data_IF_650123224136
#
_entry.id   IF_650123224136
#
_cell.length_a   1.000
_cell.length_b   1.000
_cell.length_c   1.000
_cell.angle_alpha   90.00
_cell.angle_beta   90.00
_cell.angle_gamma   90.00
#
_symmetry.space_group_name_H-M   'P 1'
#
loop_
_entity.id
_entity.type
_entity.pdbx_description
1 polymer ?
#
# COMPACT_ATOMS: atom_id res chain seq x y z
N UNK A 1 32.10 -14.70 -38.54
CA UNK A 1 31.26 -15.54 -38.97
C UNK A 1 30.51 -15.76 -37.52
N UNK A 2 31.27 -17.22 -37.23
CA UNK A 2 31.64 -17.79 -35.58
C UNK A 2 30.99 -17.03 -34.09
N UNK A 3 32.44 -16.15 -34.43
CA UNK A 3 32.34 -15.82 -32.79
C UNK A 3 31.01 -14.24 -32.71
N UNK A 4 30.76 -14.20 -34.15
CA UNK A 4 29.21 -13.21 -34.14
C UNK A 4 28.10 -14.31 -33.87
N UNK A 5 28.00 -15.36 -34.62
CA UNK A 5 27.16 -15.91 -33.88
C UNK A 5 27.01 -16.62 -32.64
N UNK A 6 28.03 -16.84 -32.16
CA UNK A 6 27.90 -17.35 -30.39
C UNK A 6 27.64 -15.79 -29.33
N UNK A 7 28.08 -14.92 -29.99
CA UNK A 7 27.48 -13.69 -29.31
C UNK A 7 25.80 -13.44 -29.28
N UNK A 8 25.30 -13.56 -30.54
CA UNK A 8 23.96 -13.66 -30.69
C UNK A 8 23.19 -14.33 -29.72
N UNK A 9 24.22 -15.71 -29.91
CA UNK A 9 23.29 -16.77 -29.02
C UNK A 9 23.29 -16.94 -27.44
N UNK A 10 24.13 -15.94 -26.97
CA UNK A 10 24.66 -15.56 -25.71
C UNK A 10 23.73 -14.37 -25.52
N UNK A 11 23.24 -13.47 -26.15
CA UNK A 11 22.35 -12.89 -25.84
C UNK A 11 20.88 -13.19 -25.98
N UNK A 12 20.79 -13.98 -27.04
CA UNK A 12 19.28 -14.40 -27.42
C UNK A 12 18.93 -15.24 -26.08
N UNK A 13 19.99 -16.17 -25.49
CA UNK A 13 19.82 -16.94 -23.99
C UNK A 13 19.57 -16.27 -22.93
N UNK A 14 20.26 -15.29 -22.88
CA UNK A 14 20.10 -13.99 -21.46
C UNK A 14 18.75 -13.46 -21.57
N UNK A 15 18.30 -13.37 -22.97
CA UNK A 15 16.86 -12.50 -23.07
C UNK A 15 15.65 -13.30 -22.39
N UNK A 16 16.07 -15.06 -23.04
CA UNK A 16 15.21 -15.68 -22.23
C UNK A 16 14.89 -16.25 -20.91
N UNK A 17 16.63 -16.37 -20.21
CA UNK A 17 16.71 -16.13 -19.09
C UNK A 17 15.78 -15.01 -18.03
N UNK A 18 16.20 -13.79 -18.72
CA UNK A 18 15.37 -12.47 -18.26
C UNK A 18 14.05 -12.64 -18.16
N UNK A 19 13.13 -12.87 -19.44
CA UNK A 19 12.04 -13.18 -19.74
C UNK A 19 11.35 -14.24 -18.68
N UNK A 20 12.08 -15.59 -18.71
CA UNK A 20 11.59 -16.09 -17.27
C UNK A 20 11.49 -15.71 -16.32
N UNK A 21 12.67 -14.94 -15.90
CA UNK A 21 12.76 -14.30 -14.02
C UNK A 21 11.62 -13.30 -14.14
N UNK A 22 11.12 -12.65 -15.32
CA UNK A 22 10.35 -11.83 -14.71
C UNK A 22 8.95 -12.66 -14.54
N UNK A 23 8.35 -13.52 -15.19
CA UNK A 23 7.53 -14.36 -15.12
C UNK A 23 7.03 -15.19 -14.34
N UNK A 24 8.07 -15.96 -13.33
CA UNK A 24 8.15 -15.96 -12.35
C UNK A 24 8.41 -15.27 -10.98
N UNK A 25 9.08 -14.06 -11.12
CA UNK A 25 9.54 -13.46 -10.05
C UNK A 25 8.11 -12.34 -10.04
N UNK A 26 7.08 -12.23 -10.45
CA UNK A 26 6.10 -11.48 -10.57
C UNK A 26 4.87 -12.35 -10.42
N UNK A 27 4.67 -13.79 -10.18
CA UNK A 27 3.62 -14.38 -9.85
C UNK A 27 3.17 -15.01 -11.32
N UNK A 28 3.33 -14.95 -11.97
CA UNK A 28 2.61 -15.25 -13.22
C UNK A 28 1.37 -16.81 -13.57
N UNK A 29 2.76 -17.10 -12.96
CA UNK A 29 2.08 -18.48 -13.28
C UNK A 29 1.34 -18.98 -11.48
N UNK A 30 0.88 -18.09 -10.86
CA UNK A 30 0.26 -18.39 -9.82
C UNK A 30 -1.02 -18.93 -9.91
N UNK A 31 -1.54 -19.72 -8.99
CA UNK A 31 -3.32 -20.25 -9.47
C UNK A 31 -3.69 -19.31 -8.37
N UNK A 32 -5.11 -19.11 -8.60
CA UNK A 32 -6.18 -18.13 -8.19
C UNK A 32 -7.19 -18.95 -7.67
N UNK A 33 -7.17 -19.33 -6.54
CA UNK A 33 -8.07 -20.36 -5.79
C UNK A 33 -8.64 -19.63 -4.19
N UNK A 34 -9.93 -19.82 -4.20
CA UNK A 34 -9.96 -18.97 -3.29
C UNK A 34 -10.68 -20.06 -2.12
N UNK A 35 -9.88 -19.18 -0.60
CA UNK A 35 -10.16 -20.66 0.52
C UNK A 35 -10.71 -19.60 1.23
N UNK A 36 -11.36 -18.48 0.95
CA UNK A 36 -12.15 -17.47 2.34
C UNK A 36 -13.25 -18.27 3.07
N UNK A 37 -13.51 -18.49 3.94
CA UNK A 37 -14.65 -19.51 5.50
C UNK A 37 -14.99 -18.23 5.67
N UNK A 38 -16.41 -17.61 4.60
CA UNK A 38 -16.67 -16.53 5.15
C UNK A 38 -17.86 -15.68 4.12
N UNK A 39 -17.80 -14.57 3.38
CA UNK A 39 -19.28 -14.09 2.55
C UNK A 39 -18.59 -12.48 2.26
N UNK A 40 -19.05 -12.07 1.15
CA UNK A 40 -18.91 -10.93 0.68
C UNK A 40 -20.30 -10.10 1.48
N UNK A 41 -20.39 -9.17 2.09
CA UNK A 41 -21.62 -8.93 2.94
C UNK A 41 -22.39 -7.38 2.15
N UNK A 42 -21.24 -6.38 1.48
CA UNK A 42 -21.23 -5.33 1.20
C UNK A 42 -19.92 -5.03 -0.05
N UNK A 43 -20.88 -4.72 -1.15
CA UNK A 43 -20.25 -3.67 -2.17
C UNK A 43 -20.17 -1.97 -2.10
N UNK A 44 -19.35 -1.49 -1.14
CA UNK A 44 -19.52 0.13 -1.64
C UNK A 44 -18.87 0.56 -2.50
N UNK A 45 -19.37 1.72 -3.43
CA UNK A 45 -19.61 2.63 -4.16
C UNK A 45 -18.57 3.68 -3.71
N UNK A 46 -17.37 3.59 -3.81
CA UNK A 46 -16.06 4.46 -3.70
C UNK A 46 -15.57 3.68 -4.52
N UNK A 47 -15.16 4.48 -5.94
CA UNK A 47 -14.05 4.22 -6.62
C UNK A 47 -12.17 4.64 -5.94
N UNK A 48 -11.58 3.45 -6.17
CA UNK A 48 -10.12 3.46 -5.75
C UNK A 48 -10.13 3.78 -4.55
N UNK A 49 -10.46 3.08 -3.71
CA UNK A 49 -10.60 3.06 -1.99
C UNK A 49 -9.17 2.32 -1.79
N UNK A 50 -8.08 3.47 -2.03
CA UNK A 50 -6.96 2.51 -1.98
C UNK A 50 -5.86 2.42 -0.60
N UNK A 51 -6.34 3.00 0.82
CA UNK A 51 -6.15 2.56 1.56
C UNK A 51 -7.35 3.10 3.19
N UNK A 52 -6.86 2.16 3.76
CA UNK A 52 -8.07 2.25 5.27
C UNK A 52 -7.09 2.23 6.43
N UNK A 53 -7.16 3.14 7.19
CA UNK A 53 -7.09 2.97 8.84
C UNK A 53 -8.25 2.88 9.61
N UNK A 54 -8.21 2.41 10.87
CA UNK A 54 -9.56 2.44 11.43
C UNK A 54 -9.35 3.02 12.90
N UNK A 55 -9.87 3.51 13.02
CA UNK A 55 -10.13 3.67 15.20
C UNK A 55 -10.84 2.82 15.31
N UNK A 56 -10.66 1.58 16.53
CA UNK A 56 -11.18 0.61 17.13
C UNK A 56 -11.79 1.74 18.09
N UNK A 57 -11.32 2.03 18.76
CA UNK A 57 -11.42 2.74 20.11
C UNK A 57 -12.95 3.27 19.99
N UNK A 58 -13.42 4.17 18.97
CA UNK A 58 -14.20 5.65 18.47
C UNK A 58 -15.46 4.55 17.52
N UNK A 59 -14.59 3.36 16.96
CA UNK A 59 -15.44 2.52 15.82
C UNK A 59 -15.95 3.46 14.41
N UNK A 60 -14.75 3.61 14.26
CA UNK A 60 -15.15 4.39 12.32
C UNK A 60 -13.60 4.08 11.66
N UNK A 61 -13.87 4.03 10.53
CA UNK A 61 -13.04 4.44 9.13
C UNK A 61 -12.67 5.45 8.59
N UNK A 62 -11.57 5.53 8.20
CA UNK A 62 -11.01 6.91 6.98
C UNK A 62 -10.54 6.06 6.19
N UNK A 63 -11.03 6.56 5.11
CA UNK A 63 -10.68 5.87 3.80
C UNK A 63 -10.09 6.83 2.55
N UNK A 64 -8.98 6.58 2.30
CA UNK A 64 -8.24 7.46 1.23
C UNK A 64 -8.63 6.64 0.08
N UNK A 65 -9.37 7.65 -1.31
CA UNK A 65 -10.30 7.07 -2.04
C UNK A 65 -9.57 8.24 -3.62
N UNK A 66 -9.07 7.91 -4.53
CA UNK A 66 -8.59 8.69 -5.81
C UNK A 66 -9.35 7.49 -7.11
N UNK A 67 -10.56 8.57 -7.92
CA UNK A 67 -10.65 8.60 -8.71
C UNK A 67 -9.44 8.36 -9.85
N UNK A 68 -9.46 7.27 -10.94
CA UNK A 68 -8.28 7.02 -12.45
C UNK A 68 -7.15 6.87 -12.32
N UNK A 69 -6.22 6.54 -10.97
CA UNK A 69 -5.19 5.54 -11.28
C UNK A 69 -4.66 5.08 -12.07
N UNK A 70 -5.40 4.68 -13.03
CA UNK A 70 -5.19 4.22 -14.37
C UNK A 70 -3.51 5.11 -14.99
N UNK A 71 -3.09 3.81 -15.71
CA UNK A 71 -2.44 4.43 -16.78
C UNK A 71 -2.26 3.96 -18.18
N UNK A 72 -1.46 5.68 -18.96
CA UNK A 72 -1.73 6.45 -18.47
C UNK A 72 -2.37 7.60 -17.58
N UNK A 73 -1.92 8.63 -16.85
CA UNK A 73 -2.97 9.55 -16.13
C UNK A 73 -3.05 9.99 -16.98
N UNK A 74 -5.10 9.81 -17.47
CA UNK A 74 -5.48 10.59 -18.52
C UNK A 74 -6.20 11.97 -18.02
N UNK A 75 -6.35 12.22 -16.79
CA UNK A 75 -7.35 13.63 -16.15
C UNK A 75 -6.79 13.86 -15.15
N UNK A 76 -7.58 14.84 -14.40
CA UNK A 76 -7.14 15.78 -12.89
C UNK A 76 -8.11 14.15 -12.10
N UNK A 77 -6.57 13.67 -11.68
CA UNK A 77 -7.13 12.38 -10.69
C UNK A 77 -8.15 13.63 -9.40
N UNK A 78 -9.51 12.80 -8.89
CA UNK A 78 -10.19 13.93 -7.94
C UNK A 78 -10.18 12.35 -6.96
N UNK A 79 -9.91 12.60 -6.18
CA UNK A 79 -10.02 11.72 -4.60
C UNK A 79 -10.15 13.21 -3.53
N UNK A 80 -10.46 12.38 -2.50
CA UNK A 80 -10.69 12.84 -0.96
C UNK A 80 -10.52 11.57 0.24
N UNK A 81 -10.43 12.37 1.00
CA UNK A 81 -10.74 11.13 2.55
C UNK A 81 -12.47 11.32 2.86
N UNK A 82 -12.44 9.68 3.60
CA UNK A 82 -13.60 9.36 3.86
C UNK A 82 -14.26 8.92 4.83
N UNK A 83 -15.00 8.98 5.84
CA UNK A 83 -15.15 8.94 7.17
C UNK A 83 -16.45 7.91 6.86
N UNK A 84 -16.10 6.23 7.74
CA UNK A 84 -16.78 5.36 7.13
C UNK A 84 -17.47 5.24 9.60
N UNK A 85 -18.41 5.16 9.61
CA UNK A 85 -19.48 4.95 11.03
C UNK A 85 -19.22 3.51 10.68
N UNK A 86 -18.43 3.16 12.14
CA UNK A 86 -18.66 1.04 12.10
C UNK A 86 -19.70 1.04 13.13
N UNK A 87 -20.40 1.25 13.36
CA UNK A 87 -21.38 1.29 14.56
C UNK A 87 -22.36 1.00 13.92
N UNK A 88 -22.81 1.15 12.89
CA UNK A 88 -24.03 0.81 11.93
C UNK A 88 -23.65 -0.42 11.10
N UNK A 89 -24.58 -1.19 10.33
CA UNK A 89 -24.66 -2.10 9.17
C UNK A 89 -24.67 -0.92 8.15
N UNK A 90 -24.80 0.40 7.71
CA UNK A 90 -25.47 0.97 6.44
C UNK A 90 -24.18 0.92 6.06
N UNK A 91 -22.59 1.59 6.48
CA UNK A 91 -21.22 1.42 5.77
C UNK A 91 -21.92 2.34 4.91
N UNK A 92 -21.79 3.99 4.85
CA UNK A 92 -22.22 4.92 4.13
C UNK A 92 -20.86 5.63 4.42
N UNK A 93 -19.89 5.64 3.05
CA UNK A 93 -19.26 6.66 3.24
C UNK A 93 -19.33 8.48 3.24
N UNK A 94 -18.54 9.22 4.18
CA UNK A 94 -18.77 10.63 4.19
C UNK A 94 -17.84 10.83 3.57
N UNK A 95 -17.86 11.93 2.53
CA UNK A 95 -16.62 12.81 2.53
C UNK A 95 -16.32 13.70 2.76
N UNK A 96 -15.06 13.68 3.44
CA UNK A 96 -14.40 14.77 4.71
C UNK A 96 -14.12 16.24 3.97
N UNK A 97 -13.37 15.85 2.52
CA UNK A 97 -12.53 16.58 1.71
C UNK A 97 -13.80 17.36 1.10
N UNK A 98 -14.57 17.31 0.93
CA UNK A 98 -15.32 18.07 0.40
C UNK A 98 -15.07 19.88 -0.07
N UNK A 99 -14.87 20.22 0.72
CA UNK A 99 -14.56 21.74 0.90
C UNK A 99 -12.87 21.98 0.78
N UNK A 100 -12.51 20.76 0.58
CA UNK A 100 -10.99 21.01 0.49
C UNK A 100 -10.27 21.34 -0.97
N UNK A 101 -10.06 22.97 -1.12
CA UNK A 101 -10.35 23.82 -2.39
C UNK A 101 -8.73 23.38 -2.48
N UNK A 102 -7.77 22.78 -2.69
CA UNK A 102 -6.39 22.49 -3.07
C UNK A 102 -6.91 21.20 -3.80
N UNK A 103 -5.88 20.72 -5.10
CA UNK A 103 -5.98 19.58 -5.81
C UNK A 103 -5.58 18.60 -5.14
N UNK A 104 -6.74 17.23 -5.15
CA UNK A 104 -6.29 16.15 -3.96
C UNK A 104 -6.26 15.03 -4.54
N UNK A 105 -5.60 14.59 -4.66
CA UNK A 105 -5.18 12.78 -5.02
C UNK A 105 -4.76 12.22 -3.98
N UNK A 106 -5.78 11.53 -2.88
CA UNK A 106 -4.67 10.65 -1.44
C UNK A 106 -4.21 9.64 -2.02
N UNK A 107 -2.94 8.90 -1.22
CA UNK A 107 -2.27 7.70 -1.28
C UNK A 107 -2.61 6.91 -0.26
N UNK A 108 -1.51 6.51 0.16
CA UNK A 108 -1.57 6.28 1.79
C UNK A 108 -1.47 7.01 2.85
N UNK A 109 -2.08 6.19 4.50
CA UNK A 109 -2.71 7.14 4.98
C UNK A 109 -2.22 6.60 6.62
N UNK A 110 -2.17 8.06 7.15
CA UNK A 110 -1.96 7.50 8.74
C UNK A 110 -2.76 8.19 10.13
N UNK A 111 -3.05 7.62 10.87
CA UNK A 111 -3.80 8.55 11.79
C UNK A 111 -4.03 7.99 13.30
N UNK A 112 -3.65 8.90 13.86
CA UNK A 112 -3.11 8.50 15.31
C UNK A 112 -3.68 9.51 16.18
N UNK A 113 -4.44 9.20 17.44
CA UNK A 113 -5.89 9.78 18.22
C UNK A 113 -4.53 11.08 19.45
N UNK A 114 -5.20 12.09 19.28
CA UNK A 114 -4.41 13.30 20.00
C UNK A 114 -5.40 14.22 20.84
N UNK A 115 -5.69 14.03 21.98
CA UNK A 115 -6.53 13.33 23.05
C UNK A 115 -7.82 13.08 22.41
N UNK A 116 -8.94 14.44 22.24
CA UNK A 116 -10.11 14.22 21.56
C UNK A 116 -10.09 14.07 20.12
N UNK A 117 -9.16 14.57 19.20
CA UNK A 117 -8.98 14.78 17.96
C UNK A 117 -7.96 13.84 17.40
N UNK A 118 -8.00 13.30 16.46
CA UNK A 118 -7.38 12.55 15.50
C UNK A 118 -6.65 13.55 14.82
N UNK A 119 -5.19 13.19 14.32
CA UNK A 119 -4.28 13.60 13.26
C UNK A 119 -4.14 12.95 12.12
N UNK A 120 -4.38 12.97 10.60
CA UNK A 120 -4.23 12.45 9.94
C UNK A 120 -3.64 13.10 9.17
N UNK A 121 -2.37 12.25 8.40
CA UNK A 121 -1.84 12.92 7.42
C UNK A 121 -2.65 12.14 6.11
N UNK A 122 -2.13 12.38 5.10
CA UNK A 122 -2.13 11.87 3.45
C UNK A 122 -1.02 11.80 2.39
N UNK A 123 -0.34 11.14 2.06
CA UNK A 123 0.24 11.34 0.70
C UNK A 123 -0.39 11.83 -0.30
N UNK A 124 -0.38 12.73 -1.14
CA UNK A 124 -0.84 13.16 -2.30
C UNK A 124 -0.16 13.42 -3.54
N UNK A 125 -0.90 13.43 -4.23
CA UNK A 125 0.16 13.47 -5.96
C UNK A 125 -0.58 14.41 -6.68
N UNK A 126 0.06 15.30 -7.36
CA UNK A 126 -0.49 16.43 -8.50
C UNK A 126 0.85 16.52 -8.99
N UNK A 127 -0.12 17.18 -9.99
CA UNK A 127 1.00 17.65 -11.20
C UNK A 127 1.92 18.76 -10.97
N UNK A 128 1.82 19.56 -9.92
CA UNK A 128 2.63 20.41 -9.05
C UNK A 128 4.06 19.41 -8.54
N UNK A 129 4.00 17.94 -8.29
CA UNK A 129 4.27 17.35 -7.40
C UNK A 129 3.75 16.52 -5.97
N UNK A 130 4.51 15.88 -5.34
CA UNK A 130 4.19 15.28 -4.38
C UNK A 130 4.32 15.93 -2.91
N UNK A 131 3.47 15.75 -2.04
CA UNK A 131 2.76 16.40 -0.75
C UNK A 131 2.28 15.13 0.16
N UNK A 132 2.79 15.36 1.28
CA UNK A 132 2.07 15.07 2.51
C UNK A 132 1.10 15.76 3.22
N UNK A 133 -0.39 15.91 3.31
CA UNK A 133 -1.22 17.13 3.63
C UNK A 133 -1.47 16.09 5.14
N UNK A 134 -1.74 17.08 5.87
CA UNK A 134 -1.97 16.77 7.41
C UNK A 134 -3.56 18.06 7.68
N UNK A 135 -4.16 17.27 8.25
CA UNK A 135 -5.40 17.13 9.12
C UNK A 135 -5.62 16.68 10.28
N UNK A 136 -6.39 17.48 11.25
CA UNK A 136 -7.22 17.93 12.25
C UNK A 136 -8.48 17.06 12.22
N UNK A 137 -9.22 15.91 12.67
CA UNK A 137 -10.40 15.23 12.25
C UNK A 137 -10.71 16.03 13.95
N UNK A 138 -12.37 16.24 13.98
CA UNK A 138 -12.91 16.87 15.12
C UNK A 138 -14.28 16.45 15.45
N UNK A 139 -14.70 14.83 15.72
CA UNK A 139 -15.79 14.54 15.29
C UNK A 139 -16.08 13.78 13.74
N UNK A 140 -16.92 14.73 12.76
CA UNK A 140 -16.97 14.16 11.40
C UNK A 140 -16.38 15.81 10.93
N UNK A 141 -15.80 16.61 11.21
CA UNK A 141 -14.96 17.74 10.60
C UNK A 141 -13.58 18.09 10.38
N UNK A 142 -13.18 17.67 9.62
CA UNK A 142 -11.72 17.69 8.77
C UNK A 142 -11.21 19.05 8.63
N UNK A 143 -9.72 19.29 9.23
CA UNK A 143 -9.61 20.35 8.78
C UNK A 143 -8.34 20.65 8.58
N UNK A 144 -7.78 20.95 7.72
CA UNK A 144 -6.54 20.95 6.94
C UNK A 144 -5.61 22.09 8.05
N UNK A 145 -4.47 21.76 8.52
CA UNK A 145 -3.41 22.37 9.23
C UNK A 145 -1.89 22.74 8.55
N UNK A 146 -2.07 21.77 8.00
CA UNK A 146 -0.12 22.18 7.19
C UNK A 146 0.46 20.84 6.04
N UNK A 147 0.87 21.12 4.76
CA UNK A 147 1.37 20.67 4.05
C UNK A 147 2.71 20.34 3.79
N UNK A 148 3.43 19.35 4.03
CA UNK A 148 4.86 19.02 3.85
C UNK A 148 5.32 19.09 2.25
N UNK A 149 6.16 19.35 2.37
CA UNK A 149 7.01 19.40 0.98
C UNK A 149 8.02 19.39 1.12
N UNK A 150 9.08 18.01 0.32
CA UNK A 150 10.63 17.83 0.47
C UNK A 150 11.60 17.11 -0.76
N UNK A 151 12.58 18.02 -0.68
CA UNK A 151 13.22 16.92 -2.43
C UNK A 151 13.11 15.54 -2.15
N UNK A 152 13.32 14.83 -0.72
CA UNK A 152 13.18 13.43 -0.64
C UNK A 152 11.85 13.05 -0.78
N UNK A 153 10.51 13.55 -1.07
CA UNK A 153 9.50 13.14 -1.68
C UNK A 153 9.10 12.80 -3.06
N UNK A 154 10.42 11.79 -3.21
CA UNK A 154 10.68 11.84 -4.90
C UNK A 154 9.42 11.10 -5.82
N UNK A 155 8.96 9.57 -5.00
CA UNK A 155 7.70 9.08 -5.51
C UNK A 155 6.75 8.53 -3.64
N UNK A 156 6.87 8.96 -3.12
CA UNK A 156 6.14 8.95 -1.86
C UNK A 156 4.85 8.15 -2.03
N UNK A 157 4.44 6.57 -1.58
CA UNK A 157 3.95 5.54 -1.43
C UNK A 157 2.90 5.68 -0.20
N UNK A 158 3.38 5.44 1.12
CA UNK A 158 2.74 5.29 2.56
C UNK A 158 3.13 6.03 3.42
N UNK A 159 2.96 6.66 4.25
CA UNK A 159 3.34 7.20 5.59
C UNK A 159 2.98 6.47 6.74
N UNK A 160 3.53 6.65 8.28
CA UNK A 160 2.71 6.37 9.24
C UNK A 160 3.64 6.83 10.46
N UNK A 161 2.71 7.87 11.05
CA UNK A 161 2.78 8.42 12.23
C UNK A 161 3.50 7.58 13.73
N UNK A 162 4.57 8.15 13.95
CA UNK A 162 5.08 7.80 15.11
C UNK A 162 5.00 8.20 16.35
N UNK A 163 4.42 9.88 16.40
CA UNK A 163 4.62 10.68 17.48
C UNK A 163 3.39 11.78 16.59
N UNK A 164 2.84 12.91 17.74
CA UNK A 164 2.16 13.84 16.98
C UNK A 164 3.00 15.10 15.91
N UNK A 165 4.31 14.59 16.37
CA UNK A 165 5.32 15.56 15.66
C UNK A 165 6.24 14.97 14.48
N UNK A 166 6.38 13.25 14.66
CA UNK A 166 7.23 12.95 13.25
C UNK A 166 6.64 11.27 12.97
N UNK A 167 7.22 10.81 11.94
CA UNK A 167 6.59 9.87 10.85
C UNK A 167 7.26 9.80 9.56
N UNK A 168 7.13 8.41 9.71
CA UNK A 168 8.24 7.97 8.36
C UNK A 168 7.33 8.02 7.06
N UNK A 169 7.64 8.02 6.07
CA UNK A 169 7.25 7.75 4.82
C UNK A 169 8.18 6.84 3.77
N UNK A 170 7.94 6.19 3.08
CA UNK A 170 8.07 5.07 1.94
C UNK A 170 8.31 5.96 0.20
N UNK A 171 9.19 6.21 -0.07
CA UNK A 171 9.26 6.31 -1.84
C UNK A 171 9.13 4.88 -2.29
N UNK A 172 8.53 4.53 -3.16
CA UNK A 172 8.19 3.38 -3.66
C UNK A 172 9.10 3.47 -4.66
N UNK A 173 9.62 4.49 -5.34
CA UNK A 173 10.63 4.64 -6.57
C UNK A 173 11.65 5.50 -6.68
N UNK A 174 12.84 5.57 -7.10
CA UNK A 174 14.02 6.52 -7.55
C UNK A 174 13.86 7.24 -8.52
N UNK A 175 13.02 6.32 -9.48
CA UNK A 175 12.58 6.84 -11.03
C UNK A 175 10.94 6.92 -11.07
N UNK A 176 10.62 8.29 -11.27
CA UNK A 176 8.95 8.45 -11.40
C UNK A 176 8.96 7.92 -13.12
N UNK A 177 9.42 8.02 -13.90
CA UNK A 177 9.13 7.56 -15.55
C UNK A 177 10.37 6.96 -16.32
N UNK A 178 10.36 6.67 -17.46
CA UNK A 178 11.39 6.50 -18.21
C UNK A 178 11.87 5.31 -17.87
N UNK A 179 12.84 4.77 -18.67
CA UNK A 179 13.77 3.34 -18.52
C UNK A 179 14.41 2.62 -17.01
N UNK A 180 14.38 4.17 -16.62
CA UNK A 180 14.92 3.80 -14.98
C UNK A 180 13.78 2.97 -14.06
N UNK A 181 12.23 3.67 -14.56
CA UNK A 181 11.24 2.95 -14.05
C UNK A 181 11.15 1.89 -14.09
N UNK A 182 11.22 1.37 -15.57
CA UNK A 182 11.02 0.29 -16.72
C UNK A 182 12.11 -0.80 -15.72
N UNK A 183 13.30 -0.59 -15.60
CA UNK A 183 14.31 -1.38 -14.78
C UNK A 183 13.84 -1.81 -13.54
N UNK A 184 13.25 -0.72 -12.29
CA UNK A 184 12.52 -1.08 -11.38
C UNK A 184 11.38 -2.08 -11.41
N UNK A 185 10.67 -2.07 -11.90
CA UNK A 185 9.17 -2.51 -12.14
C UNK A 185 9.52 -3.67 -12.55
N UNK A 186 10.31 -4.09 -13.83
CA UNK A 186 10.23 -5.11 -14.10
C UNK A 186 11.66 -6.27 -13.91
N UNK A 187 13.16 -5.19 -13.73
CA UNK A 187 13.74 -6.39 -12.67
C UNK A 187 13.98 -6.36 -11.11
N UNK A 188 13.22 -5.03 -10.45
CA UNK A 188 13.01 -5.37 -9.02
C UNK A 188 14.49 -5.62 -8.83
N UNK A 189 14.85 -4.00 -9.27
CA UNK A 189 16.18 -3.28 -8.59
C UNK A 189 15.58 -2.68 -7.16
N UNK A 190 16.68 -2.93 -6.07
CA UNK A 190 16.28 -2.23 -4.58
C UNK A 190 17.07 -1.10 -4.33
N UNK A 191 16.31 0.24 -4.95
CA UNK A 191 16.62 1.25 -5.03
C UNK A 191 15.62 2.72 -4.42
N UNK A 192 14.60 2.04 -4.35
CA UNK A 192 13.78 2.03 -3.22
C UNK A 192 14.20 2.61 -1.48
N UNK A 193 13.57 3.71 -1.04
CA UNK A 193 13.74 4.11 0.37
C UNK A 193 13.13 4.57 1.67
N UNK A 194 13.08 4.64 2.62
CA UNK A 194 11.93 5.25 3.71
C UNK A 194 12.85 6.24 4.56
N UNK A 195 11.85 7.42 4.30
CA UNK A 195 12.63 8.61 4.97
C UNK A 195 11.82 8.98 6.16
N UNK A 196 12.61 9.59 7.25
CA UNK A 196 11.82 9.92 8.51
C UNK A 196 11.79 11.18 8.54
N UNK A 197 10.55 12.28 9.11
CA UNK A 197 11.04 13.45 9.33
C UNK A 197 10.55 13.77 10.86
N UNK A 198 11.68 14.26 12.09
CA UNK A 198 11.89 14.49 12.69
C UNK A 198 10.68 15.94 13.50
N UNK A 199 10.54 16.53 12.75
CA UNK A 199 9.32 17.58 13.24
C UNK A 199 10.22 18.97 12.28
N UNK A 200 11.43 18.78 11.77
CA UNK A 200 11.76 19.94 11.57
C UNK A 200 12.49 19.49 9.82
N UNK A 201 13.09 18.33 10.30
CA UNK A 201 14.40 17.74 8.98
C UNK A 201 13.89 16.39 8.76
N UNK A 202 14.44 16.02 7.63
CA UNK A 202 14.48 14.52 6.64
C UNK A 202 15.62 13.93 6.47
N UNK A 203 15.45 12.77 7.03
CA UNK A 203 16.75 11.87 6.93
C UNK A 203 16.32 10.48 6.10
N UNK A 204 16.83 10.11 5.23
CA UNK A 204 16.93 8.64 5.03
C UNK A 204 17.35 7.46 6.05
N UNK A 205 16.64 6.67 6.27
CA UNK A 205 16.86 5.82 7.17
C UNK A 205 16.60 4.24 6.84
N UNK A 206 15.97 4.20 5.81
CA UNK A 206 16.35 2.67 5.25
C UNK A 206 16.28 2.80 3.99
N UNK A 207 17.06 2.03 2.83
CA UNK A 207 17.21 1.92 1.91
C UNK A 207 17.52 0.46 1.11
N UNK A 208 17.73 0.00 -0.26
CA UNK A 208 17.74 -1.31 -0.57
C UNK A 208 16.56 -1.93 -0.54
N UNK A 209 15.33 -1.11 -0.76
CA UNK A 209 14.51 -2.01 -1.02
C UNK A 209 13.21 -2.14 -2.40
N UNK A 210 12.93 -2.92 -2.76
CA UNK A 210 12.26 -3.39 -4.35
C UNK A 210 11.37 -2.79 -4.28
N UNK A 211 10.74 -1.66 -4.59
CA UNK A 211 9.29 -1.15 -4.61
C UNK A 211 8.35 -0.63 -3.28
N UNK A 212 9.29 0.30 -2.62
CA UNK A 212 8.77 0.33 -0.75
C UNK A 212 7.53 0.82 -1.13
N UNK A 213 6.43 0.16 -0.56
CA UNK A 213 5.04 0.49 -0.71
C UNK A 213 4.18 0.90 0.60
N UNK A 214 3.17 -0.21 1.34
CA UNK A 214 2.85 0.17 2.58
C UNK A 214 3.49 -0.17 4.13
N UNK A 215 3.59 1.04 5.18
CA UNK A 215 4.58 0.94 6.06
C UNK A 215 3.69 1.43 7.42
N UNK A 216 4.06 0.22 8.18
CA UNK A 216 3.03 0.22 9.19
C UNK A 216 4.25 0.19 10.74
N UNK A 217 4.03 0.75 11.86
CA UNK A 217 4.49 0.12 12.93
C UNK A 217 4.18 -0.67 14.19
N UNK A 218 4.48 -1.70 15.02
CA UNK A 218 3.82 -2.19 16.17
C UNK A 218 5.11 -1.13 17.27
N UNK A 219 4.11 0.09 17.65
CA UNK A 219 4.60 0.79 18.99
C UNK A 219 5.07 0.08 19.96
N UNK A 220 4.59 -0.98 20.48
CA UNK A 220 4.86 -2.01 21.36
C UNK A 220 6.13 -2.73 21.48
N UNK A 221 6.50 -3.19 20.35
CA UNK A 221 7.44 -3.76 19.91
C UNK A 221 9.08 -2.67 19.30
N UNK A 222 8.49 -1.76 18.95
CA UNK A 222 9.18 -0.67 18.21
C UNK A 222 9.72 -1.54 16.48
N UNK A 223 8.42 -2.34 16.29
CA UNK A 223 8.78 -2.96 15.12
C UNK A 223 8.59 -2.16 13.91
N UNK A 224 9.11 -1.76 12.83
CA UNK A 224 8.56 -1.19 12.02
C UNK A 224 8.52 -2.61 10.73
N UNK A 225 6.84 -2.40 10.10
CA UNK A 225 7.01 -3.57 8.59
C UNK A 225 6.48 -2.84 7.46
N UNK A 226 7.88 -2.95 6.22
CA UNK A 226 7.44 -2.05 4.85
C UNK A 226 7.26 -3.45 3.83
N UNK A 227 5.78 -3.21 3.07
CA UNK A 227 5.78 -3.73 2.12
C UNK A 227 6.85 -3.75 0.67
N UNK A 228 7.24 -4.58 0.06
CA UNK A 228 8.26 -4.80 -1.49
C UNK A 228 7.52 -5.68 -1.65
N UNK A 229 6.60 -5.36 -3.02
CA UNK A 229 5.55 -6.52 -3.26
C UNK A 229 6.47 -6.50 -4.70
N UNK A 230 7.55 -6.12 -5.00
CA UNK A 230 8.45 -6.54 -6.33
C UNK A 230 9.29 -7.87 -5.90
N UNK A 231 9.64 -8.09 -4.69
CA UNK A 231 10.23 -9.11 -3.89
C UNK A 231 9.44 -10.24 -3.54
N UNK A 232 8.10 -9.51 -3.63
CA UNK A 232 7.16 -10.56 -2.65
C UNK A 232 7.55 -11.42 -0.80
N UNK A 233 7.93 -9.88 -0.44
CA UNK A 233 8.38 -9.96 0.89
C UNK A 233 7.99 -8.69 1.40
N UNK A 234 7.68 -8.67 2.97
CA UNK A 234 7.30 -8.04 3.73
C UNK A 234 8.91 -7.92 4.95
N UNK A 235 9.81 -6.24 4.38
CA UNK A 235 10.73 -6.32 5.30
C UNK A 235 10.79 -5.60 6.98
N UNK A 236 11.20 -6.19 7.92
CA UNK A 236 11.22 -6.43 9.62
C UNK A 236 12.16 -5.54 9.95
N UNK A 237 12.05 -4.60 10.04
CA UNK A 237 13.23 -3.42 11.26
C UNK A 237 13.10 -3.29 12.32
N UNK A 238 14.26 -3.03 13.40
CA UNK A 238 13.71 -2.31 14.12
C UNK A 238 13.83 -0.64 14.60
N UNK A 239 12.98 -0.38 15.12
CA UNK A 239 13.28 0.86 14.96
C UNK A 239 13.91 1.59 16.38
N UNK A 240 15.00 2.88 16.42
CA UNK A 240 16.09 2.76 17.10
C UNK A 240 15.95 3.53 18.21
N UNK A 241 16.31 4.14 18.70
CA UNK A 241 16.30 5.27 19.83
C UNK A 241 15.80 6.53 19.30
N UNK A 242 17.10 6.72 18.68
CA UNK A 242 16.92 8.03 17.54
C UNK A 242 16.34 7.63 16.82
N UNK A 243 15.10 6.61 16.07
CA UNK A 243 14.20 6.38 14.78
C UNK A 243 14.76 6.70 13.57
N UNK A 244 16.13 6.10 13.51
CA UNK A 244 16.84 5.18 12.68
C UNK A 244 16.32 3.60 12.69
N UNK A 245 16.14 3.28 11.56
CA UNK A 245 15.92 1.71 11.07
C UNK A 245 16.59 0.65 10.93
N UNK A 246 16.81 -0.60 11.66
CA UNK A 246 17.86 -1.43 11.87
C UNK A 246 17.41 -2.50 11.03
N UNK A 247 17.57 -3.42 10.03
CA UNK A 247 17.06 -4.33 8.73
C UNK A 247 17.08 -5.41 10.53
N UNK A 248 16.00 -6.40 10.02
CA UNK A 248 16.16 -7.71 11.11
C UNK A 248 15.84 -8.73 9.73
N UNK A 249 14.89 -9.51 9.21
CA UNK A 249 14.83 -9.88 8.17
C UNK A 249 13.82 -9.79 6.89
N UNK A 250 13.57 -10.65 6.31
CA UNK A 250 12.64 -10.44 5.20
C UNK A 250 11.57 -11.93 5.42
N UNK A 251 10.26 -11.35 5.20
CA UNK A 251 9.20 -12.29 5.56
C UNK A 251 8.57 -12.39 4.37
N UNK A 252 9.36 -13.71 3.49
CA UNK A 252 8.40 -14.48 2.21
C UNK A 252 7.20 -14.70 2.30
N UNK A 253 6.50 -13.62 1.32
CA UNK A 253 5.02 -13.77 1.25
C UNK A 253 4.43 -14.42 0.41
N UNK A 254 5.30 -14.77 -0.74
CA UNK A 254 4.80 -15.41 -2.05
C UNK A 254 3.72 -14.50 -3.01
N UNK A 255 3.42 -13.35 -2.25
CA UNK A 255 2.36 -12.49 -3.33
C UNK A 255 2.67 -11.24 -3.09
N UNK A 256 2.35 -10.14 -4.17
CA UNK A 256 2.97 -8.63 -4.60
C UNK A 256 1.91 -8.20 -2.82
N UNK A 257 2.61 -8.28 -1.64
CA UNK A 257 2.35 -7.49 -0.88
C UNK A 257 1.87 -5.71 -1.27
N UNK A 258 0.70 -5.44 -0.50
CA UNK A 258 0.65 -3.77 -0.46
C UNK A 258 0.26 -2.75 0.84
N UNK A 259 -0.57 -2.31 1.17
CA UNK A 259 -0.91 -1.64 2.09
C UNK A 259 -0.64 -2.82 3.60
N UNK A 260 -0.17 -2.27 4.75
CA UNK A 260 -0.08 -2.85 6.38
C UNK A 260 -0.81 -2.51 7.05
N UNK A 261 -2.13 -3.14 7.61
CA UNK A 261 -2.59 -3.15 8.56
C UNK A 261 -2.52 -3.97 9.53
N UNK A 262 -2.85 -3.48 11.11
CA UNK A 262 -2.91 -4.42 12.28
C UNK A 262 -4.18 -4.71 12.57
N UNK A 263 -4.47 -5.68 13.07
CA UNK A 263 -5.46 -5.92 13.93
C UNK A 263 -5.38 -6.17 15.78
N UNK A 264 -6.07 -6.05 16.27
CA UNK A 264 -6.42 -6.01 17.76
C UNK A 264 -5.08 -6.94 18.39
N UNK A 265 -4.80 -7.86 17.82
CA UNK A 265 -3.80 -8.46 18.07
C UNK A 265 -2.46 -8.65 18.01
N UNK A 266 -2.24 -7.90 16.61
CA UNK A 266 -0.87 -7.20 16.18
C UNK A 266 -0.34 -8.15 14.83
N UNK A 267 -1.35 -9.05 14.51
CA UNK A 267 -1.37 -9.55 13.71
C UNK A 267 -1.09 -8.61 12.02
N UNK A 268 -0.51 -8.45 11.24
CA UNK A 268 -0.78 -8.18 9.96
C UNK A 268 -1.20 -8.50 9.14
N UNK A 269 -2.32 -7.21 8.01
CA UNK A 269 -3.05 -8.02 7.64
C UNK A 269 -3.17 -6.66 6.21
N UNK A 270 -2.75 -7.50 4.93
CA UNK A 270 -2.13 -6.87 3.79
C UNK A 270 -3.14 -7.38 2.66
N UNK A 271 -3.60 -6.12 1.81
CA UNK A 271 -4.16 -6.42 0.46
C UNK A 271 -2.98 -6.59 -0.34
N UNK A 272 -3.12 -7.97 -1.25
CA UNK A 272 -2.27 -8.37 -2.19
C UNK A 272 -2.26 -8.65 -3.70
N UNK A 273 -1.23 -8.53 -4.35
CA UNK A 273 -1.12 -8.61 -6.10
C UNK A 273 -0.75 -9.95 -6.58
N UNK A 274 -1.55 -11.55 -6.76
CA UNK A 274 -0.78 -12.47 -6.97
C UNK A 274 -0.49 -12.53 -8.40
N UNK A 275 -0.21 -11.69 -9.58
CA UNK A 275 0.23 -11.92 -10.29
C UNK A 275 0.50 -10.05 -10.70
N UNK A 276 2.12 -9.64 -10.40
CA UNK A 276 1.95 -8.18 -10.96
C UNK A 276 1.87 -8.10 -12.22
N UNK A 277 2.34 -8.90 -13.51
CA UNK A 277 2.50 -8.88 -14.71
C UNK A 277 0.44 -8.10 -15.30
N UNK A 278 -0.32 -9.00 -14.54
CA UNK A 278 -1.87 -8.46 -14.51
C UNK A 278 -2.13 -7.55 -14.53
N UNK A 279 -1.30 -7.02 -12.65
CA UNK A 279 -1.91 -6.31 -11.99
C UNK A 279 -1.67 -5.55 -13.49
N UNK A 280 -0.04 -5.22 -13.54
CA UNK A 280 0.66 -3.92 -14.94
C UNK A 280 -0.69 -3.96 -15.85
N UNK A 281 -0.94 -4.72 -16.48
CA UNK A 281 -1.94 -4.95 -17.73
C UNK A 281 -3.52 -4.26 -17.19
N UNK A 282 -4.15 -4.50 -15.71
CA UNK A 282 -5.34 -4.26 -15.25
C UNK A 282 -4.93 -2.65 -15.09
N UNK A 283 -4.05 -2.31 -14.81
CA UNK A 283 -3.54 -1.12 -14.29
C UNK A 283 -3.58 -0.08 -15.65
N UNK A 284 -3.17 -0.39 -16.66
CA UNK A 284 -2.75 0.11 -18.42
C UNK A 284 -4.26 0.39 -18.97
N UNK A 285 -5.42 -0.42 -18.06
CA UNK A 285 -6.74 -1.05 -18.87
C UNK A 285 -6.49 -1.88 -20.15
N UNK A 286 -5.51 -2.45 -20.26
CA UNK A 286 -5.58 -3.80 -21.29
C UNK A 286 -6.22 -4.73 -20.74
N UNK A 287 -6.57 -5.36 -19.13
CA UNK A 287 -7.59 -5.99 -19.17
C UNK A 287 -8.74 -5.39 -17.62
N UNK A 288 -9.60 -5.99 -17.50
CA UNK A 288 -11.15 -6.05 -17.12
C UNK A 288 -11.03 -5.87 -15.67
N UNK A 289 -9.81 -6.94 -15.50
CA UNK A 289 -10.04 -7.48 -13.82
C UNK A 289 -8.51 -8.03 -13.40
N UNK A 290 -8.44 -7.67 -12.31
CA UNK A 290 -7.32 -8.33 -11.88
C UNK A 290 -7.26 -9.34 -10.38
N UNK A 291 -6.66 -9.89 -10.13
CA UNK A 291 -6.79 -10.38 -8.54
C UNK A 291 -6.23 -10.50 -7.86
N UNK A 292 -7.69 -10.42 -6.69
CA UNK A 292 -6.89 -9.85 -5.67
C UNK A 292 -6.91 -10.73 -4.63
N UNK A 293 -5.91 -10.59 -2.70
CA UNK A 293 -5.80 -11.43 -2.54
C UNK A 293 -5.37 -10.99 -1.08
N UNK A 294 -5.88 -11.73 0.34
CA UNK A 294 -5.70 -10.95 1.32
C UNK A 294 -4.92 -12.00 2.11
N UNK A 295 -3.63 -11.49 2.68
CA UNK A 295 -3.19 -12.58 3.30
C UNK A 295 -3.16 -11.41 5.49
N UNK A 296 -2.90 -12.64 5.85
CA UNK A 296 -2.72 -12.48 7.28
C UNK A 296 -1.15 -12.87 8.17
N UNK A 297 -0.70 -12.30 8.68
CA UNK A 297 0.91 -12.32 9.35
C UNK A 297 0.85 -12.48 10.78
N UNK A 298 0.75 -13.41 11.34
CA UNK A 298 1.37 -13.76 12.83
C UNK A 298 2.64 -13.99 12.85
N UNK A 299 3.92 -12.05 13.19
CA UNK A 299 5.34 -12.15 12.94
C UNK A 299 4.85 -11.92 14.50
N UNK A 300 5.87 -13.24 15.19
CA UNK A 300 6.37 -13.05 16.90
C UNK A 300 7.64 -13.10 16.98
N UNK A 301 8.73 -13.14 16.53
CA UNK A 301 10.04 -12.58 16.22
C UNK A 301 10.87 -13.41 15.03
N UNK A 302 12.17 -12.89 15.06
CA UNK A 302 13.04 -13.35 14.04
C UNK A 302 12.75 -14.75 13.57
N UNK A 303 12.45 -15.13 12.51
CA UNK A 303 12.49 -16.65 12.25
C UNK A 303 11.17 -17.24 12.72
N UNK A 304 9.97 -16.58 13.10
CA UNK A 304 9.43 -17.23 13.97
C UNK A 304 8.03 -16.14 13.47
N UNK A 305 7.24 -17.07 12.48
CA UNK A 305 5.75 -16.00 11.80
C UNK A 305 5.49 -17.06 10.95
N UNK A 306 3.93 -16.90 11.03
CA UNK A 306 2.91 -17.53 10.27
C UNK A 306 2.24 -16.99 8.76
N UNK A 307 2.04 -17.18 8.06
CA UNK A 307 1.51 -16.58 6.39
C UNK A 307 0.34 -17.65 6.39
N UNK A 308 -1.02 -16.77 6.21
CA UNK A 308 -2.26 -17.23 6.39
C UNK A 308 -2.63 -16.31 4.72
N UNK A 309 -3.27 -17.39 3.90
CA UNK A 309 -4.15 -17.15 2.64
C UNK A 309 -5.64 -16.62 3.50
N UNK A 310 -6.05 -15.35 3.78
CA UNK A 310 -7.40 -15.48 4.11
C UNK A 310 -8.44 -15.63 3.36
N UNK A 311 -8.60 -14.35 1.67
CA UNK A 311 -9.08 -14.18 0.71
C UNK A 311 -8.21 -13.93 -0.62
N UNK A 312 -8.80 -14.92 -1.87
CA UNK A 312 -8.27 -14.51 -2.90
C UNK A 312 -9.71 -14.70 -3.74
N UNK A 313 -9.23 -13.79 -4.60
CA UNK A 313 -9.93 -13.89 -5.97
C UNK A 313 -10.01 -13.70 -7.56
N UNK A 314 -10.39 -13.72 -8.32
CA UNK A 314 -9.84 -13.45 -10.19
C UNK A 314 -9.89 -11.99 -10.56
N UNK A 315 -10.85 -11.02 -9.76
CA UNK A 315 -10.98 -10.17 -9.67
C UNK A 315 -12.69 -9.59 -10.28
N UNK A 316 -13.42 -10.31 -10.38
CA UNK A 316 -14.77 -10.36 -10.68
C UNK A 316 -15.77 -9.87 -9.09
N UNK A 317 -15.12 -10.22 -8.13
CA UNK A 317 -15.53 -9.33 -7.06
C UNK A 317 -15.07 -8.07 -6.61
N UNK A 318 -13.83 -7.78 -6.55
CA UNK A 318 -13.04 -7.05 -6.79
C UNK A 318 -11.55 -6.79 -7.16
N UNK A 319 -11.26 -5.96 -8.11
CA UNK A 319 -10.10 -6.05 -8.72
C UNK A 319 -8.70 -5.67 -7.37
N UNK A 320 -7.57 -6.10 -7.75
CA UNK A 320 -6.66 -5.62 -7.05
C UNK A 320 -6.64 -5.32 -5.47
N UNK A 321 -7.13 -5.68 -4.61
CA UNK A 321 -6.65 -5.37 -3.52
C UNK A 321 -5.28 -4.54 -3.55
N UNK A 322 -5.63 -3.72 -2.01
CA UNK A 322 -4.85 -2.88 -1.90
C UNK A 322 -4.28 -3.22 -0.38
N UNK A 323 -5.35 -2.72 0.64
CA UNK A 323 -5.63 -2.70 2.22
C UNK A 323 -6.77 -3.76 2.61
N UNK A 324 -6.28 -4.27 3.37
CA UNK A 324 -7.54 -5.04 4.67
C UNK A 324 -7.11 -5.13 5.85
N UNK A 325 -8.55 -4.47 6.29
CA UNK A 325 -8.41 -4.09 8.00
C UNK A 325 -9.73 -4.28 8.14
N UNK A 326 -9.53 -5.06 9.90
CA UNK A 326 -10.31 -5.62 10.35
C UNK A 326 -11.26 -5.03 11.54
N UNK A 327 -12.56 -5.21 11.32
CA UNK A 327 -13.01 -4.81 12.50
C UNK A 327 -14.06 -5.99 13.73
N UNK A 328 -13.92 -6.33 14.24
CA UNK A 328 -14.57 -7.56 15.19
C UNK A 328 -14.82 -8.83 13.79
N UNK A 329 -15.43 -9.00 13.21
CA UNK A 329 -15.89 -10.36 12.16
C UNK A 329 -15.56 -9.82 10.91
N UNK A 330 -15.48 -8.33 10.84
CA UNK A 330 -15.79 -7.70 9.37
C UNK A 330 -13.93 -7.54 8.84
N UNK A 331 -13.99 -7.55 7.04
CA UNK A 331 -12.54 -6.90 6.88
C UNK A 331 -12.82 -6.05 5.80
N UNK A 332 -12.54 -4.80 5.84
CA UNK A 332 -12.43 -3.64 5.20
C UNK A 332 -11.92 -4.32 3.77
N UNK A 333 -11.81 -4.06 2.51
CA UNK A 333 -10.70 -4.50 1.37
C UNK A 333 -10.99 -3.33 0.70
N UNK A 334 -9.67 -2.63 0.58
CA UNK A 334 -9.64 -1.53 -0.01
C UNK A 334 -8.77 -1.72 -1.69
N UNK A 335 -9.13 -1.10 -2.63
CA UNK A 335 -8.12 -1.38 -3.81
C UNK A 335 -7.59 0.00 -4.95
N UNK A 336 -7.08 -0.32 -5.87
CA UNK A 336 -6.03 0.55 -6.35
C UNK A 336 -7.30 1.75 -7.43
N UNK A 337 -8.26 0.99 -8.01
CA UNK A 337 -8.82 1.69 -8.93
C UNK A 337 -10.72 1.20 -9.22
N UNK A 338 -10.69 -0.05 -8.67
CA UNK A 338 -12.54 -0.52 -8.96
C UNK A 338 -13.29 0.70 -8.62
N UNK A 339 -14.46 0.33 -9.41
CA UNK A 339 -15.35 1.30 -8.86
C UNK A 339 -15.85 1.16 -6.90
N UNK A 340 -15.79 -0.43 -6.55
CA UNK A 340 -16.29 -0.65 -5.52
C UNK A 340 -14.78 -1.26 -4.59
N UNK A 341 -15.29 -0.61 -3.10
CA UNK A 341 -14.40 -1.60 -2.60
C UNK A 341 -15.28 -2.53 -1.74
N UNK A 342 -15.20 -3.94 -0.77
CA UNK A 342 -15.91 -4.56 -0.57
C UNK A 342 -15.62 -4.90 0.97
N UNK A 343 -16.31 -5.22 1.95
CA UNK A 343 -16.61 -6.10 3.26
C UNK A 343 -17.49 -7.30 3.37
N UNK A 344 -16.16 -7.97 3.72
CA UNK A 344 -16.16 -9.29 3.82
C UNK A 344 -16.84 -9.67 5.22
N UNK A 345 -17.11 -10.86 5.40
CA UNK A 345 -17.91 -11.29 6.98
C UNK A 345 -17.12 -12.57 7.29
N UNK A 346 -16.15 -12.98 8.18
CA UNK A 346 -15.91 -14.27 8.56
C UNK A 346 -16.49 -15.27 9.45
N UNK A 347 -16.86 -16.19 8.97
CA UNK A 347 -17.80 -16.92 9.84
C UNK A 347 -17.29 -17.21 11.59
#
# INVERSE_FOLDING_TARGET
MKLFKRFFLILFLGTLIFVAYVFISTGFFRTIENKFDGKIIKKINLPGAEDIVISRIDSFAIISSTKGRALPKVNYETGGLYYLDLKTNDFEPINLTSEFKTQFAPHGISMIKVDSTYKIAAINHTEKGHTIEVFTLNGKTLTHQKTFKDVSMTSPNDVVWLDKNSFYFSNDHKYETGIGRLVEDYVGVEIANVVFFDGENYAEVADGIAFANGINIDKKRDLVFLASPRKFIVKVYQKNKDNTLTFIEDIECGTGVDNIEFDEEGNLWIGSHPNLLHFAEYAKGNKETSPSEIIKINYKAKGDYTIEQVYMEDGTEMSASTVAVTFGDLIFVGNVMDDNFIILKRN
#
